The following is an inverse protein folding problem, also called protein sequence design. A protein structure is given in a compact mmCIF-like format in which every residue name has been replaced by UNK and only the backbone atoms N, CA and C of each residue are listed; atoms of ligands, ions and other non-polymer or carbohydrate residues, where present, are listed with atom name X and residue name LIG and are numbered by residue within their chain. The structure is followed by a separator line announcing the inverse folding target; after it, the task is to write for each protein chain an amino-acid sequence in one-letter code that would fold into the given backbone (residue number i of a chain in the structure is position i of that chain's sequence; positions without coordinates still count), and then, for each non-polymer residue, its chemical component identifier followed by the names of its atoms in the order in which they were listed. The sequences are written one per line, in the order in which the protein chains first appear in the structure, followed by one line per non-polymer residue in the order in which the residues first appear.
data_IF_854971015643
#
_entry.id   IF_854971015643
#
_cell.length_a   1.000
_cell.length_b   1.000
_cell.length_c   1.000
_cell.angle_alpha   90.00
_cell.angle_beta   90.00
_cell.angle_gamma   90.00
#
_symmetry.space_group_name_H-M   'P 1'
#
loop_
_entity.id
_entity.type
_entity.pdbx_description
1 polymer ?
#
# COMPACT_ATOMS: atom_id res chain seq x y z
N UNK A 1 -8.99 24.59 -9.34
CA UNK A 1 -9.66 23.91 -9.04
C UNK A 1 -9.22 22.84 -8.42
N UNK A 2 -9.53 22.85 -6.76
CA UNK A 2 -9.57 22.10 -5.69
C UNK A 2 -10.62 20.50 -5.48
N UNK A 3 -10.22 19.94 -5.53
CA UNK A 3 -10.60 18.67 -5.71
C UNK A 3 -11.09 18.09 -3.87
N UNK A 4 -11.90 18.10 -3.72
CA UNK A 4 -12.61 17.83 -2.47
C UNK A 4 -12.44 15.60 -2.31
N UNK A 5 -12.24 15.02 -1.33
CA UNK A 5 -12.39 13.89 -1.05
C UNK A 5 -12.63 14.16 -0.02
N UNK A 6 -13.77 13.20 0.32
CA UNK A 6 -15.04 12.72 1.40
C UNK A 6 -14.27 11.35 1.62
N UNK A 7 -14.41 10.83 3.03
CA UNK A 7 -14.23 9.61 3.19
C UNK A 7 -15.59 8.94 3.45
N UNK A 8 -15.94 8.02 2.53
CA UNK A 8 -17.67 7.41 2.09
C UNK A 8 -17.58 6.25 2.54
N UNK A 9 -17.80 6.12 3.87
CA UNK A 9 -18.06 4.31 4.91
C UNK A 9 -17.70 4.85 6.34
N UNK A 10 -18.50 4.17 7.19
CA UNK A 10 -18.78 3.81 8.63
C UNK A 10 -17.53 3.23 8.61
N UNK A 11 -16.42 3.34 9.43
CA UNK A 11 -15.51 2.16 9.52
C UNK A 11 -15.95 1.32 11.23
N UNK A 12 -16.17 0.23 10.76
CA UNK A 12 -17.31 -0.83 10.88
C UNK A 12 -16.18 -2.16 12.03
N UNK A 13 -15.20 -1.92 11.91
CA UNK A 13 -13.69 -2.94 11.89
C UNK A 13 -12.71 -1.90 12.43
N UNK A 14 -13.29 -1.76 13.84
CA UNK A 14 -11.58 -1.17 14.61
C UNK A 14 -11.37 -2.52 15.42
N UNK A 15 -10.86 -3.34 14.89
CA UNK A 15 -10.01 -4.45 15.56
C UNK A 15 -9.14 -4.05 16.54
N UNK A 16 -9.46 -4.25 17.96
CA UNK A 16 -8.24 -3.54 19.33
C UNK A 16 -7.19 -4.92 19.26
N UNK A 17 -6.38 -4.51 18.63
CA UNK A 17 -5.09 -5.37 18.55
C UNK A 17 -4.95 -5.37 19.88
N UNK A 18 -4.57 -5.24 21.00
CA UNK A 18 -4.75 -4.78 22.32
C UNK A 18 -5.53 -4.24 23.37
N UNK A 19 -5.79 -4.34 24.11
CA UNK A 19 -6.01 -3.99 25.50
C UNK A 19 -5.55 -4.03 26.18
N UNK A 20 -4.80 -2.99 27.05
CA UNK A 20 -4.12 -2.55 28.46
C UNK A 20 -2.63 -3.34 28.03
N UNK A 21 -1.93 -3.16 27.06
CA UNK A 21 -0.77 -3.31 26.82
C UNK A 21 -0.46 -2.01 26.14
N UNK A 22 0.96 -1.45 26.57
CA UNK A 22 1.45 -0.74 25.73
C UNK A 22 2.25 -0.89 24.49
N UNK A 23 2.80 0.09 24.27
CA UNK A 23 3.54 0.29 22.49
C UNK A 23 4.43 -0.59 22.51
N UNK A 24 5.30 -1.09 23.74
CA UNK A 24 6.34 -2.79 23.88
C UNK A 24 5.99 -3.15 23.31
N UNK A 25 4.52 -3.95 23.59
CA UNK A 25 3.83 -5.00 23.04
C UNK A 25 4.05 -5.24 21.42
N UNK A 26 4.35 -4.27 21.00
CA UNK A 26 4.20 -3.62 19.13
C UNK A 26 5.52 -5.10 18.80
N UNK A 27 6.41 -4.63 19.58
CA UNK A 27 7.38 -5.55 18.73
C UNK A 27 7.21 -7.48 18.96
N UNK A 28 6.49 -7.79 20.12
CA UNK A 28 5.87 -8.49 20.26
C UNK A 28 4.80 -9.49 18.90
N UNK A 29 3.81 -8.45 18.77
CA UNK A 29 2.55 -8.68 18.12
C UNK A 29 3.41 -8.64 16.49
N UNK A 30 3.98 -7.83 15.92
CA UNK A 30 4.76 -7.57 14.92
C UNK A 30 5.47 -9.04 14.65
N UNK A 31 6.22 -9.50 15.61
CA UNK A 31 6.68 -10.92 15.97
C UNK A 31 5.93 -12.12 15.08
N UNK A 32 4.95 -11.87 15.66
CA UNK A 32 3.98 -12.91 16.19
C UNK A 32 3.02 -12.87 14.49
N UNK A 33 2.76 -11.80 14.09
CA UNK A 33 2.41 -11.95 12.62
C UNK A 33 3.17 -12.32 11.36
N UNK A 34 4.53 -11.34 11.84
CA UNK A 34 5.76 -11.90 11.02
C UNK A 34 5.94 -13.67 10.78
N UNK A 35 5.86 -13.94 11.96
CA UNK A 35 5.66 -15.75 12.00
C UNK A 35 4.84 -16.41 10.91
N UNK A 36 3.78 -16.06 10.62
CA UNK A 36 2.98 -16.95 10.07
C UNK A 36 3.11 -16.46 8.55
N UNK A 37 4.01 -15.55 8.30
CA UNK A 37 4.19 -15.45 6.54
C UNK A 37 5.33 -16.42 6.85
N UNK A 38 6.91 -16.78 7.71
CA UNK A 38 7.90 -17.08 7.87
C UNK A 38 7.78 -18.58 7.15
N UNK A 39 6.67 -19.07 8.17
CA UNK A 39 6.58 -20.78 7.97
C UNK A 39 5.99 -21.35 6.65
N UNK A 40 5.48 -20.39 5.75
CA UNK A 40 5.62 -20.86 4.70
C UNK A 40 6.31 -21.03 3.64
N UNK A 41 8.05 -20.26 4.08
CA UNK A 41 9.11 -20.78 3.27
C UNK A 41 9.52 -19.65 2.10
N UNK A 42 8.55 -18.72 1.74
CA UNK A 42 8.47 -18.11 0.47
C UNK A 42 8.78 -17.05 0.95
N UNK A 43 9.89 -16.13 1.11
CA UNK A 43 10.01 -14.58 1.60
C UNK A 43 8.77 -13.66 0.52
N UNK A 44 7.69 -13.43 1.04
CA UNK A 44 6.70 -12.81 0.55
C UNK A 44 6.99 -11.61 0.42
N UNK A 45 8.31 -11.24 -0.34
CA UNK A 45 8.17 -9.79 -1.11
C UNK A 45 7.16 -8.95 -1.44
N UNK A 46 6.56 -8.37 -0.59
CA UNK A 46 5.14 -7.88 -0.94
C UNK A 46 6.05 -6.29 -2.55
N UNK A 47 5.52 -7.17 -3.74
CA UNK A 47 6.06 -6.17 -4.95
C UNK A 47 4.55 -5.00 -4.97
N UNK A 48 5.11 -3.99 -5.53
CA UNK A 48 4.26 -3.31 -5.97
C UNK A 48 4.76 -3.25 -7.51
N UNK A 49 2.61 -3.34 -8.32
CA UNK A 49 2.92 -3.23 -9.30
C UNK A 49 1.99 -2.12 -9.86
N UNK A 50 2.24 -1.77 -11.42
CA UNK A 50 1.42 -0.87 -11.87
C UNK A 50 0.22 -1.43 -13.50
N UNK A 51 -1.03 -0.69 -13.02
CA UNK A 51 -1.84 -1.14 -13.70
C UNK A 51 -1.39 -0.78 -15.42
N UNK A 52 -1.63 -1.58 -16.25
CA UNK A 52 -1.41 -1.11 -17.41
C UNK A 52 -2.33 -0.88 -18.56
N UNK A 53 -3.46 -1.43 -18.33
CA UNK A 53 -4.91 -2.16 -18.73
C UNK A 53 -5.67 -2.72 -17.81
N UNK A 54 -7.08 -2.51 -17.92
CA UNK A 54 -8.37 -2.80 -17.31
C UNK A 54 -9.49 -3.39 -17.99
N UNK A 55 -9.36 -3.47 -19.20
CA UNK A 55 -10.39 -3.94 -20.04
C UNK A 55 -11.26 -5.52 -19.55
N UNK A 56 -12.45 -5.48 -19.38
CA UNK A 56 -13.14 -6.95 -19.14
C UNK A 56 -13.02 -7.45 -20.22
N UNK A 57 -12.90 -9.20 -19.44
CA UNK A 57 -12.85 -10.50 -20.61
C UNK A 57 -13.88 -10.49 -21.48
N UNK A 58 -15.44 -10.44 -20.81
CA UNK A 58 -16.35 -10.62 -21.18
C UNK A 58 -17.08 -9.73 -22.66
N UNK A 59 -17.07 -10.08 -23.68
CA UNK A 59 -17.43 -9.15 -24.94
C UNK A 59 -19.38 -8.84 -24.29
N UNK A 60 -19.95 -9.37 -23.97
CA UNK A 60 -21.49 -9.49 -22.73
C UNK A 60 -21.84 -8.79 -21.82
N UNK A 61 -20.14 -8.15 -21.14
CA UNK A 61 -20.54 -7.51 -19.60
C UNK A 61 -20.73 -6.37 -20.17
N UNK A 62 -21.59 -5.43 -19.31
CA UNK A 62 -22.10 -4.13 -19.36
C UNK A 62 -21.12 -3.04 -19.06
N UNK A 63 -20.37 -3.94 -18.62
CA UNK A 63 -19.25 -3.15 -18.36
C UNK A 63 -17.37 -3.31 -19.02
N UNK A 64 -17.53 -2.29 -19.45
CA UNK A 64 -16.11 -2.65 -21.01
C UNK A 64 -14.56 -2.55 -20.20
N UNK A 65 -14.99 -2.25 -18.49
CA UNK A 65 -13.06 -1.99 -18.13
C UNK A 65 -13.50 -2.19 -16.23
N UNK A 66 -12.30 -3.56 -15.72
CA UNK A 66 -12.70 -3.81 -14.33
C UNK A 66 -12.82 -1.88 -13.56
N UNK A 67 -14.00 -1.51 -13.10
CA UNK A 67 -13.92 -0.61 -12.06
C UNK A 67 -13.01 -0.16 -11.38
N UNK A 68 -12.39 -1.56 -10.97
CA UNK A 68 -11.56 -1.47 -9.48
C UNK A 68 -10.25 -1.30 -10.02
N UNK A 69 -9.98 -1.35 -10.98
CA UNK A 69 -8.39 -1.03 -11.37
C UNK A 69 -8.49 0.34 -12.26
N UNK A 70 -7.64 1.27 -12.48
CA UNK A 70 -7.29 2.26 -12.70
C UNK A 70 -5.92 2.30 -13.36
N UNK A 71 -6.05 2.29 -14.95
CA UNK A 71 -4.70 2.39 -15.69
C UNK A 71 -3.58 3.69 -14.60
N UNK A 72 -2.13 3.46 -14.36
CA UNK A 72 -1.49 3.84 -13.88
C UNK A 72 -1.11 4.01 -12.49
N UNK A 73 -2.39 3.59 -12.09
CA UNK A 73 -2.53 3.27 -10.36
C UNK A 73 -1.19 2.12 -10.19
N UNK A 74 -0.79 2.49 -8.73
CA UNK A 74 0.25 1.32 -7.84
C UNK A 74 -0.67 0.47 -7.21
N UNK A 75 -0.54 -0.69 -7.14
CA UNK A 75 -1.01 -1.98 -6.52
C UNK A 75 -0.19 -2.47 -5.66
N UNK A 76 -0.91 -3.25 -4.22
CA UNK A 76 -0.10 -4.28 -3.53
C UNK A 76 -0.03 -5.36 -4.39
N UNK A 77 1.00 -6.24 -4.41
CA UNK A 77 0.94 -7.43 -4.94
C UNK A 77 0.95 -8.60 -3.74
N UNK A 78 0.43 -9.47 -3.51
CA UNK A 78 -0.11 -10.64 -2.83
C UNK A 78 0.80 -11.82 -3.61
N UNK A 79 1.67 -12.73 -2.58
CA UNK A 79 1.76 -14.23 -2.67
C UNK A 79 0.61 -15.12 -3.28
N UNK A 80 0.75 -15.40 -4.44
CA UNK A 80 -0.37 -16.41 -4.76
C UNK A 80 -0.29 -17.66 -3.87
N UNK A 81 -1.55 -18.37 -3.39
CA UNK A 81 -1.59 -19.89 -3.29
C UNK A 81 -0.84 -20.52 -4.11
N UNK A 82 -0.54 -21.55 -3.56
CA UNK A 82 -0.01 -22.81 -4.31
C UNK A 82 -0.92 -23.45 -5.55
N UNK A 83 -1.40 -23.16 -5.40
CA UNK A 83 -2.96 -23.88 -6.17
C UNK A 83 -3.28 -22.46 -7.52
N UNK A 84 -2.72 -21.52 -7.33
CA UNK A 84 -2.68 -20.41 -8.34
C UNK A 84 -1.59 -20.32 -9.07
N UNK A 85 -0.16 -20.94 -8.61
CA UNK A 85 0.52 -20.57 -9.32
C UNK A 85 1.14 -20.72 -10.47
N UNK A 86 0.41 -21.57 -11.35
CA UNK A 86 0.21 -22.01 -12.38
C UNK A 86 -0.72 -21.35 -13.11
N UNK A 87 -1.85 -19.89 -13.06
CA UNK A 87 -2.43 -19.74 -13.10
C UNK A 87 -2.36 -18.46 -14.56
N UNK A 88 -1.20 -18.10 -14.42
CA UNK A 88 -0.99 -16.91 -15.17
C UNK A 88 -1.95 -15.86 -14.52
N UNK A 89 -2.05 -15.58 -13.06
CA UNK A 89 -2.79 -14.80 -12.66
C UNK A 89 -1.78 -13.96 -11.40
N UNK A 90 -2.21 -12.81 -11.39
CA UNK A 90 -1.48 -11.98 -10.03
C UNK A 90 -2.58 -11.86 -8.80
N UNK A 91 -2.15 -11.26 -7.64
CA UNK A 91 -3.19 -11.24 -6.36
C UNK A 91 -2.80 -9.94 -6.25
N UNK A 92 -3.76 -9.17 -6.21
CA UNK A 92 -3.30 -7.50 -5.73
C UNK A 92 -4.18 -7.20 -4.88
N UNK A 93 -4.03 -6.35 -4.30
CA UNK A 93 -5.17 -5.07 -3.14
C UNK A 93 -5.59 -3.92 -4.15
N UNK A 94 -6.60 -3.97 -4.39
CA UNK A 94 -7.89 -3.38 -5.50
C UNK A 94 -8.08 -1.74 -4.94
N UNK A 95 -8.96 -1.25 -5.08
CA UNK A 95 -9.26 0.15 -4.19
C UNK A 95 -10.67 -0.74 -3.11
N UNK A 96 -11.17 -1.90 -3.82
CA UNK A 96 -11.95 -2.64 -2.26
C UNK A 96 -10.98 -2.53 -0.89
N UNK A 97 -9.77 -2.36 -1.24
CA UNK A 97 -9.10 -3.32 0.03
C UNK A 97 -9.05 -4.35 0.19
N UNK A 98 -9.84 -4.96 -0.91
CA UNK A 98 -9.98 -6.83 -0.72
C UNK A 98 -8.78 -7.38 -1.96
N UNK A 99 -8.38 -8.76 -1.78
CA UNK A 99 -7.48 -9.07 -2.43
C UNK A 99 -7.87 -10.26 -3.59
N UNK A 100 -7.97 -9.40 -5.09
CA UNK A 100 -8.50 -10.42 -5.87
C UNK A 100 -7.09 -10.73 -6.57
N UNK A 101 -7.32 -11.80 -7.69
CA UNK A 101 -7.29 -12.50 -8.78
C UNK A 101 -7.21 -11.50 -10.01
N UNK A 102 -6.08 -11.22 -11.07
CA UNK A 102 -6.38 -10.59 -12.34
C UNK A 102 -5.28 -11.42 -12.96
N UNK A 103 -5.41 -11.07 -14.22
CA UNK A 103 -4.46 -11.54 -14.98
C UNK A 103 -2.68 -10.80 -15.24
N UNK A 104 -1.60 -11.68 -15.16
CA UNK A 104 -0.73 -10.47 -15.07
C UNK A 104 0.18 -9.84 -15.95
N UNK A 105 -0.79 -9.57 -17.46
CA UNK A 105 -0.87 -8.88 -18.43
C UNK A 105 -1.13 -7.46 -17.90
N UNK A 106 -2.02 -7.62 -17.25
CA UNK A 106 -2.39 -6.16 -16.65
C UNK A 106 -1.82 -5.77 -15.75
N UNK A 107 -0.81 -5.76 -15.49
CA UNK A 107 0.47 -5.44 -14.74
C UNK A 107 1.64 -5.45 -15.15
N UNK A 108 2.31 -4.40 -14.45
CA UNK A 108 3.80 -4.58 -14.76
C UNK A 108 4.34 -4.46 -13.48
N UNK A 109 5.59 -5.00 -12.87
CA UNK A 109 6.24 -4.34 -11.95
C UNK A 109 6.48 -3.09 -11.78
N UNK A 110 6.36 -2.52 -10.98
CA UNK A 110 6.98 -1.21 -10.41
C UNK A 110 8.30 -0.71 -10.36
N UNK A 111 9.05 -0.29 -11.35
CA UNK A 111 10.91 -0.02 -10.72
C UNK A 111 10.70 1.49 -10.52
N UNK A 112 11.06 1.42 -9.38
CA UNK A 112 11.44 3.03 -8.91
C UNK A 112 12.92 3.43 -9.90
N UNK A 113 13.02 3.86 -10.57
CA UNK A 113 14.17 4.64 -11.06
C UNK A 113 14.69 5.59 -10.79
N UNK A 114 16.20 5.45 -10.12
CA UNK A 114 16.57 7.41 -9.16
C UNK A 114 16.49 8.30 -10.03
N UNK A 115 16.36 8.27 -11.08
CA UNK A 115 16.59 9.18 -12.02
C UNK A 115 15.22 9.84 -12.29
N UNK A 116 13.52 9.56 -12.24
CA UNK A 116 12.46 10.00 -12.54
C UNK A 116 11.50 10.14 -11.62
N UNK A 117 12.10 10.93 -10.22
CA UNK A 117 11.26 11.44 -9.19
C UNK A 117 10.42 12.65 -10.19
N UNK A 118 9.09 12.14 -10.67
CA UNK A 118 8.45 13.88 -10.78
C UNK A 118 8.74 14.57 -9.69
N UNK A 119 8.86 15.54 -9.80
CA UNK A 119 9.96 16.84 -8.57
C UNK A 119 9.03 17.62 -7.87
N UNK A 120 7.34 17.46 -8.49
CA UNK A 120 6.35 18.56 -7.58
C UNK A 120 5.24 17.74 -7.30
N UNK A 121 4.90 16.70 -6.83
CA UNK A 121 3.44 15.92 -6.46
C UNK A 121 3.55 16.53 -4.90
N UNK A 122 2.35 16.73 -4.99
CA UNK A 122 2.14 17.15 -3.13
C UNK A 122 0.89 16.39 -2.42
N UNK A 123 1.07 15.89 -1.39
CA UNK A 123 -0.14 15.16 -0.82
C UNK A 123 -0.11 16.05 0.77
N UNK A 124 -1.56 16.49 0.35
CA UNK A 124 -2.18 17.22 1.37
C UNK A 124 -2.77 16.48 2.42
N UNK A 125 -2.60 16.09 3.96
CA UNK A 125 -2.84 15.22 4.81
C UNK A 125 -3.32 16.03 5.69
N UNK A 126 -4.67 15.47 6.12
CA UNK A 126 -5.62 16.34 7.54
C UNK A 126 -5.33 15.40 8.83
N UNK A 127 -4.89 16.12 9.67
CA UNK A 127 -4.52 15.31 11.05
C UNK A 127 -5.40 16.49 12.23
N UNK A 128 -5.67 15.63 12.99
CA UNK A 128 -6.68 16.13 13.95
C UNK A 128 -5.51 17.15 14.26
N UNK A 129 -5.72 17.54 15.80
CA UNK A 129 -4.74 18.65 16.75
C UNK A 129 -3.81 18.31 16.98
N UNK A 130 -4.35 17.07 18.21
CA UNK A 130 -2.85 16.44 18.68
C UNK A 130 -2.13 15.63 17.91
N UNK A 131 -2.03 14.83 17.01
CA UNK A 131 -1.31 14.05 15.96
C UNK A 131 -0.59 15.29 15.17
N UNK A 132 -1.12 16.48 14.83
CA UNK A 132 -0.50 17.58 14.34
C UNK A 132 0.68 18.35 15.34
N UNK A 133 -0.20 18.41 16.90
CA UNK A 133 0.90 18.50 17.59
C UNK A 133 2.00 17.84 17.68
N UNK A 134 2.27 16.51 17.94
CA UNK A 134 3.10 15.21 18.41
C UNK A 134 4.02 15.27 16.93
N UNK A 135 3.45 15.48 15.60
CA UNK A 135 4.18 15.81 15.06
C UNK A 135 4.90 16.40 14.69
N UNK A 136 4.79 17.71 15.00
CA UNK A 136 5.66 19.13 15.08
C UNK A 136 6.76 19.03 16.10
N UNK A 137 6.26 18.25 17.57
CA UNK A 137 7.14 18.19 18.31
C UNK A 137 8.35 17.71 17.77
N UNK A 138 8.22 15.74 17.29
CA UNK A 138 9.57 15.51 16.53
C UNK A 138 9.94 15.70 15.72
N UNK A 139 9.21 16.50 14.95
CA UNK A 139 9.98 17.75 14.06
C UNK A 139 11.38 18.58 14.66
N UNK A 140 10.65 19.31 15.72
CA UNK A 140 11.64 19.92 16.11
C UNK A 140 12.36 19.17 16.89
N UNK A 141 12.65 17.89 17.45
CA UNK A 141 13.67 16.99 18.62
C UNK A 141 14.83 16.66 17.79
N UNK A 142 14.32 16.09 16.02
CA UNK A 142 14.90 15.94 15.23
C UNK A 142 15.80 17.10 14.41
N UNK A 143 15.70 18.21 14.80
CA UNK A 143 15.85 19.68 13.84
C UNK A 143 15.74 19.03 12.10
N UNK A 144 13.70 18.60 11.77
CA UNK A 144 13.99 18.07 10.17
C UNK A 144 12.27 19.11 10.14
N UNK A 145 12.40 19.55 9.06
CA UNK A 145 10.93 19.99 8.95
C UNK A 145 9.99 18.46 8.94
N UNK A 146 8.84 19.16 9.05
CA UNK A 146 7.59 17.97 8.81
C UNK A 146 7.24 16.99 7.84
N UNK A 147 7.77 17.69 6.79
CA UNK A 147 8.09 16.81 5.34
C UNK A 147 9.08 15.89 5.31
N UNK A 148 9.95 16.49 6.02
CA UNK A 148 11.41 15.52 5.97
C UNK A 148 11.17 14.49 6.65
N UNK A 149 10.38 14.31 7.86
CA UNK A 149 10.72 13.41 9.12
C UNK A 149 9.61 12.39 8.86
N UNK A 150 8.34 13.33 7.53
CA UNK A 150 7.21 12.22 7.25
C UNK A 150 7.93 11.42 6.23
N UNK A 151 8.69 11.61 4.97
CA UNK A 151 9.15 10.93 4.23
C UNK A 151 10.24 9.99 4.52
N UNK A 152 11.04 9.84 5.86
CA UNK A 152 11.90 9.30 6.48
C UNK A 152 10.87 7.92 7.36
N UNK A 153 10.07 8.04 7.61
CA UNK A 153 8.91 7.69 7.90
C UNK A 153 8.49 6.59 6.97
N UNK A 154 8.11 6.98 5.86
CA UNK A 154 7.35 6.60 4.96
C UNK A 154 8.22 5.48 4.41
N UNK A 155 9.52 5.86 4.36
CA UNK A 155 10.68 5.03 3.57
C UNK A 155 10.83 3.93 4.67
N UNK A 156 11.10 3.87 6.06
CA UNK A 156 11.51 3.07 6.87
C UNK A 156 9.88 2.15 6.95
N UNK A 157 9.01 2.12 6.13
CA UNK A 157 7.57 1.40 6.76
C UNK A 157 7.06 0.95 5.42
N UNK A 158 6.99 1.42 4.48
CA UNK A 158 7.23 1.03 2.85
C UNK A 158 8.29 0.18 2.62
N UNK A 159 8.21 -1.41 2.49
CA UNK A 159 9.15 -1.57 1.42
C UNK A 159 8.90 -1.68 -0.05
N UNK A 160 9.72 -0.17 -0.48
CA UNK A 160 9.85 0.46 -1.46
C UNK A 160 11.10 -0.18 -2.43
N UNK A 161 10.63 -0.99 -3.72
CA UNK A 161 11.58 -1.29 -4.35
C UNK A 161 12.98 -0.51 -4.68
N UNK A 162 14.43 -1.48 -3.85
CA UNK A 162 15.54 -0.48 -4.14
C UNK A 162 15.51 0.07 -5.74
N UNK A 163 16.40 1.07 -5.93
CA UNK A 163 16.45 1.45 -7.13
C UNK A 163 17.50 0.93 -7.76
N UNK A 164 16.95 0.19 -8.79
CA UNK A 164 18.29 -0.17 -9.84
C UNK A 164 19.06 0.62 -10.41
N UNK A 165 20.37 1.17 -9.67
CA UNK A 165 21.53 2.33 -10.22
C UNK A 165 21.76 1.60 -11.90
#
# INVERSE_FOLDING_TARGET
MSKHFDIIGEINDIEVIARDHGVDARHRLNRTYDHRERVSGRRSMSRYVRCRKNDTFFKDDLAETFADLTVGQVYKQMALYPEEADSGMVRVIDGSGEPYLYPADYFEPLLIRGGDRPSNQQLTIRLDEITRGVLHAEAVATKKSISALLREWIDERLDLPENDD
#
